data_IF_970206308827
#
_entry.id   IF_970206308827
#
_cell.length_a   1.000
_cell.length_b   1.000
_cell.length_c   1.000
_cell.angle_alpha   90.00
_cell.angle_beta   90.00
_cell.angle_gamma   90.00
#
_symmetry.space_group_name_H-M   'P 1'
#
loop_
_entity.id
_entity.type
_entity.pdbx_description
1 polymer ?
#
# COMPACT_ATOMS: atom_id res chain seq x y z
N UNK A 1 3.50 -0.28 -13.99
CA UNK A 1 3.12 -2.05 -13.33
C UNK A 1 1.47 -1.82 -13.00
N UNK A 2 0.78 -2.31 -13.59
CA UNK A 2 -0.38 -2.31 -12.71
C UNK A 2 -0.55 -3.47 -11.60
N UNK A 3 -0.81 -2.94 -10.20
CA UNK A 3 -1.01 -3.77 -9.15
C UNK A 3 -2.91 -3.72 -9.46
N UNK A 4 -3.37 -4.90 -9.70
CA UNK A 4 -4.69 -5.22 -9.63
C UNK A 4 -4.79 -5.28 -8.07
N UNK A 5 -6.23 -5.24 -7.84
CA UNK A 5 -6.80 -5.15 -5.94
C UNK A 5 -7.05 -6.69 -5.68
N UNK A 6 -6.76 -7.36 -6.59
CA UNK A 6 -6.99 -9.51 -6.38
C UNK A 6 -5.29 -9.39 -5.58
N UNK A 7 -4.23 -8.93 -6.79
CA UNK A 7 -3.10 -9.30 -5.90
C UNK A 7 -2.85 -8.90 -4.79
N UNK A 8 -3.41 -7.80 -4.33
CA UNK A 8 -2.98 -7.39 -2.76
C UNK A 8 -2.88 -7.82 -1.64
N UNK A 9 -3.99 -9.44 -1.95
CA UNK A 9 -4.18 -10.10 -0.89
C UNK A 9 -3.36 -11.22 -0.68
N UNK A 10 -2.36 -11.20 -1.34
CA UNK A 10 -1.59 -12.17 -2.16
C UNK A 10 -0.17 -11.66 -1.16
N UNK A 11 1.14 -12.66 -0.81
CA UNK A 11 1.82 -12.42 -0.41
C UNK A 11 2.92 -11.58 -1.42
N UNK A 12 2.66 -11.90 -2.48
CA UNK A 12 3.74 -11.73 -4.13
C UNK A 12 3.34 -10.31 -3.74
N UNK A 13 2.06 -9.34 -3.91
CA UNK A 13 1.08 -8.76 -4.22
C UNK A 13 1.87 -7.63 -3.19
N UNK A 14 1.34 -8.14 -1.87
CA UNK A 14 2.24 -6.68 -0.89
C UNK A 14 3.90 -7.08 -1.02
N UNK A 15 4.38 -7.91 -1.21
CA UNK A 15 6.06 -7.43 -1.49
C UNK A 15 6.05 -6.53 -2.60
N UNK A 16 5.41 -6.57 -3.66
CA UNK A 16 5.76 -5.20 -4.91
C UNK A 16 5.21 -4.03 -4.16
N UNK A 17 4.52 -4.22 -3.62
CA UNK A 17 3.34 -2.69 -2.88
C UNK A 17 4.42 -2.35 -1.93
N UNK A 18 5.23 -3.02 -1.25
CA UNK A 18 6.07 -2.68 -0.30
C UNK A 18 7.56 -2.25 -1.10
N UNK A 19 8.31 -2.84 -2.13
CA UNK A 19 9.27 -2.83 -2.65
C UNK A 19 8.31 -1.20 -3.29
N UNK A 20 7.01 -0.64 -3.96
CA UNK A 20 7.07 0.75 -4.61
C UNK A 20 7.12 1.55 -3.59
N UNK A 21 6.54 1.37 -2.26
CA UNK A 21 6.11 2.30 -1.47
C UNK A 21 7.49 2.62 -0.52
N UNK A 22 8.96 2.06 -0.97
CA UNK A 22 10.23 1.94 -0.21
C UNK A 22 10.78 3.29 -0.54
N UNK A 23 10.35 4.19 -1.94
CA UNK A 23 11.13 5.69 -2.36
C UNK A 23 9.94 6.16 -1.98
N UNK A 24 8.35 6.00 -2.09
CA UNK A 24 7.09 6.53 -1.98
C UNK A 24 6.33 6.50 -0.74
N UNK A 25 5.39 7.71 -0.73
CA UNK A 25 4.55 7.74 0.62
C UNK A 25 3.62 7.65 0.19
N UNK A 26 3.30 7.85 -1.21
CA UNK A 26 1.76 7.82 -1.51
C UNK A 26 1.63 6.65 -2.97
N UNK A 27 0.70 5.97 -3.19
CA UNK A 27 0.74 4.85 -4.14
C UNK A 27 0.67 5.75 -5.27
N UNK A 28 0.07 7.00 -5.88
CA UNK A 28 0.38 8.10 -6.86
C UNK A 28 0.92 9.78 -6.16
N UNK A 29 1.88 10.09 -7.08
CA UNK A 29 1.94 11.77 -6.55
C UNK A 29 2.24 11.70 -5.03
N UNK A 30 2.38 12.89 -4.85
CA UNK A 30 2.72 13.37 -3.54
C UNK A 30 2.11 13.90 -2.54
N UNK A 31 0.83 13.68 -2.52
CA UNK A 31 -0.58 13.66 -2.08
C UNK A 31 -1.37 12.77 -1.90
N UNK A 32 -1.96 12.20 -1.00
CA UNK A 32 -3.17 10.90 -1.46
C UNK A 32 -4.01 11.40 -1.96
N UNK A 33 -4.32 10.13 -2.48
CA UNK A 33 -5.35 10.17 -3.75
C UNK A 33 -6.19 8.49 -3.90
N UNK A 34 -7.66 8.63 -5.02
CA UNK A 34 -8.03 7.78 -4.99
C UNK A 34 -7.49 6.17 -5.42
N UNK A 35 -6.64 6.16 -5.72
CA UNK A 35 -5.66 5.02 -5.20
C UNK A 35 -5.19 4.55 -4.15
N UNK A 36 -4.74 5.35 -3.27
CA UNK A 36 -4.30 4.68 -1.85
C UNK A 36 -5.25 4.56 -1.19
N UNK A 37 -7.09 4.95 -1.12
CA UNK A 37 -7.82 4.91 -0.72
C UNK A 37 -8.39 2.98 -1.17
N UNK A 38 -8.55 3.09 -2.49
CA UNK A 38 -8.64 1.83 -2.73
C UNK A 38 -8.14 0.65 -2.23
N UNK A 39 -6.53 1.07 -2.31
CA UNK A 39 -5.34 -0.36 -1.80
C UNK A 39 -5.98 -0.24 -0.04
N UNK A 40 -5.54 1.00 0.65
CA UNK A 40 -6.27 1.22 1.74
C UNK A 40 -7.38 0.09 2.61
N UNK A 41 -8.59 -0.05 1.49
CA UNK A 41 -9.63 -1.23 1.57
C UNK A 41 -9.61 -2.08 1.44
N UNK A 42 -8.80 -2.66 0.43
CA UNK A 42 -8.64 -3.81 0.24
C UNK A 42 -7.69 -4.42 0.67
N UNK A 43 -6.60 -4.03 1.60
CA UNK A 43 -5.92 -4.26 3.06
C UNK A 43 -6.23 -4.30 4.11
N UNK A 44 -6.87 -5.59 5.24
CA UNK A 44 -7.17 -5.36 6.01
C UNK A 44 -6.56 -5.46 7.07
N UNK A 45 -5.67 -6.02 7.38
CA UNK A 45 -3.94 -6.07 7.91
C UNK A 45 -2.65 -5.93 7.32
N UNK A 46 -1.89 -5.40 7.90
CA UNK A 46 -0.39 -5.89 7.75
C UNK A 46 0.63 -6.12 8.22
N UNK A 47 1.06 -6.78 7.98
CA UNK A 47 2.27 -7.98 8.30
C UNK A 47 3.46 -7.31 8.72
N UNK A 48 4.28 -7.55 9.70
CA UNK A 48 5.56 -6.46 10.21
C UNK A 48 6.63 -6.76 8.83
N UNK A 49 6.36 -7.91 8.35
CA UNK A 49 7.30 -7.61 7.27
C UNK A 49 7.43 -7.35 6.11
N UNK A 50 6.67 -6.46 5.82
CA UNK A 50 6.19 -5.47 5.13
C UNK A 50 6.39 -4.02 5.92
N UNK A 51 7.31 -3.29 6.07
CA UNK A 51 7.32 -2.14 7.08
C UNK A 51 6.76 -0.56 6.39
N UNK A 52 6.96 -0.78 4.68
CA UNK A 52 6.95 0.70 3.87
C UNK A 52 5.23 0.17 3.92
N UNK A 53 4.27 -0.65 3.83
CA UNK A 53 3.46 -0.84 3.77
C UNK A 53 2.42 -0.63 4.94
N UNK A 54 3.34 -1.16 5.74
CA UNK A 54 2.66 -0.59 7.42
C UNK A 54 2.80 0.71 7.41
N UNK A 55 3.86 1.58 7.69
CA UNK A 55 3.99 2.95 7.47
C UNK A 55 2.81 3.32 6.72
N UNK A 56 2.64 2.76 5.10
CA UNK A 56 1.75 3.74 4.39
C UNK A 56 0.68 3.65 4.99
N UNK A 57 0.06 2.00 5.53
CA UNK A 57 -1.20 1.73 5.55
C UNK A 57 -1.47 2.88 7.03
N UNK A 58 -0.81 3.33 8.23
CA UNK A 58 -0.90 4.04 9.29
C UNK A 58 -1.12 5.35 9.18
N UNK A 59 -0.13 6.21 7.62
CA UNK A 59 -0.11 7.22 7.52
C UNK A 59 -1.44 7.05 6.88
N UNK A 60 -2.04 6.66 5.92
CA UNK A 60 -3.53 6.99 5.24
C UNK A 60 -4.74 6.64 6.41
N UNK A 61 -4.20 5.95 7.55
CA UNK A 61 -5.42 5.79 8.31
C UNK A 61 -5.23 6.67 9.28
N UNK A 62 -4.80 7.91 9.49
CA UNK A 62 -4.95 9.12 9.76
C UNK A 62 -5.44 11.01 9.10
N UNK A 63 -5.77 10.38 7.89
CA UNK A 63 -5.90 11.35 7.19
C UNK A 63 -7.98 11.18 7.49
#
# INVERSE_FOLDING_TARGET
MSLSLGDLKSDAGLTKLNQHLESRSYIDGYTPSQSDVALFEAIASVDKKYPHVNRWHSHIKSY
#
